data_IF_806530581003
#
_entry.id   IF_806530581003
#
_cell.length_a   1.000
_cell.length_b   1.000
_cell.length_c   1.000
_cell.angle_alpha   90.00
_cell.angle_beta   90.00
_cell.angle_gamma   90.00
#
_symmetry.space_group_name_H-M   'P 1'
#
loop_
_entity.id
_entity.type
_entity.pdbx_description
1 polymer ?
#
# COMPACT_ATOMS: atom_id res chain seq x y z
N UNK A 1 18.79 -22.55 -14.17
CA UNK A 1 17.20 -22.92 -13.48
C UNK A 1 17.08 -22.29 -11.78
N UNK A 2 18.52 -22.57 -11.24
CA UNK A 2 17.98 -22.11 -9.95
C UNK A 2 18.11 -20.30 -10.26
N UNK A 3 18.71 -19.66 -11.24
CA UNK A 3 18.68 -18.56 -11.58
C UNK A 3 17.18 -17.81 -11.99
N UNK A 4 16.48 -18.88 -12.39
CA UNK A 4 14.80 -18.39 -12.65
C UNK A 4 14.26 -18.27 -11.14
N UNK A 5 14.91 -19.22 -10.41
CA UNK A 5 14.00 -19.03 -9.28
C UNK A 5 14.25 -17.89 -7.96
N UNK A 6 15.36 -17.36 -8.55
CA UNK A 6 15.94 -16.10 -7.53
C UNK A 6 15.42 -14.95 -7.62
N UNK A 7 14.58 -14.40 -6.51
CA UNK A 7 13.72 -13.24 -6.17
C UNK A 7 14.32 -12.28 -6.75
N UNK A 8 13.77 -11.07 -7.46
CA UNK A 8 14.15 -10.02 -8.22
C UNK A 8 13.94 -8.93 -7.13
N UNK A 9 14.45 -8.95 -5.86
CA UNK A 9 14.11 -7.82 -5.05
C UNK A 9 13.90 -6.40 -5.47
N UNK A 10 14.60 -6.00 -6.43
CA UNK A 10 14.33 -4.65 -7.16
C UNK A 10 12.78 -4.23 -7.82
N UNK A 11 12.90 -5.57 -8.31
CA UNK A 11 10.92 -5.28 -9.02
C UNK A 11 10.78 -5.65 -8.35
N UNK A 12 10.47 -6.27 -7.10
CA UNK A 12 9.42 -6.89 -5.90
C UNK A 12 9.29 -5.26 -5.45
N UNK A 13 10.20 -4.74 -4.54
CA UNK A 13 10.09 -3.78 -3.93
C UNK A 13 9.84 -2.67 -4.75
N UNK A 14 9.54 -2.35 -5.93
CA UNK A 14 9.23 -1.37 -6.67
C UNK A 14 7.50 -1.26 -6.92
N UNK A 15 6.98 -2.44 -7.03
CA UNK A 15 5.57 -3.17 -7.09
C UNK A 15 5.03 -2.97 -5.64
N UNK A 16 5.59 -2.94 -4.65
CA UNK A 16 5.30 -2.46 -3.51
C UNK A 16 5.14 -1.22 -3.54
N UNK A 17 6.51 -0.77 -3.56
CA UNK A 17 6.25 0.98 -3.73
C UNK A 17 4.80 1.56 -4.34
N UNK A 18 4.53 0.86 -5.40
CA UNK A 18 3.69 1.65 -6.65
C UNK A 18 2.24 0.89 -5.30
N UNK A 19 2.75 0.02 -4.94
CA UNK A 19 0.79 -0.06 -4.10
C UNK A 19 -0.02 0.49 -3.14
N UNK A 20 1.58 0.93 -2.13
CA UNK A 20 1.14 2.33 -1.36
C UNK A 20 1.14 3.35 -1.83
N UNK A 21 1.63 4.01 -3.29
CA UNK A 21 1.65 5.30 -3.83
C UNK A 21 0.12 4.90 -3.78
N UNK A 22 -0.56 3.77 -5.18
CA UNK A 22 -2.14 3.47 -5.31
C UNK A 22 -2.95 3.61 -3.87
N UNK A 23 -2.82 3.09 -3.19
CA UNK A 23 -3.59 3.04 -1.89
C UNK A 23 -3.50 5.08 -1.76
N UNK A 24 -2.61 5.29 -1.18
CA UNK A 24 -2.16 6.95 -0.86
C UNK A 24 -3.36 7.56 -1.63
N UNK A 25 -2.78 7.58 -2.88
CA UNK A 25 -3.88 8.24 -3.81
C UNK A 25 -4.93 8.07 -4.15
N UNK A 26 -5.62 6.98 -3.84
CA UNK A 26 -7.02 6.33 -4.15
C UNK A 26 -7.76 7.08 -2.83
N UNK A 27 -7.18 7.45 -1.92
CA UNK A 27 -7.44 8.10 -0.67
C UNK A 27 -7.33 9.47 -0.94
N UNK A 28 -6.51 9.86 -1.02
CA UNK A 28 -6.55 11.62 -1.41
C UNK A 28 -7.45 12.02 -1.95
N UNK A 29 -7.63 11.33 -3.73
CA UNK A 29 -9.19 11.33 -4.04
C UNK A 29 -10.05 11.59 -3.66
N UNK A 30 -10.58 10.33 -3.16
CA UNK A 30 -11.63 10.85 -1.89
C UNK A 30 -11.61 12.02 -1.42
N UNK A 31 -10.35 12.13 -0.64
CA UNK A 31 -10.51 13.84 0.40
C UNK A 31 -10.75 15.24 -0.69
N UNK A 32 -10.60 14.85 -2.21
CA UNK A 32 -11.15 15.75 -2.54
C UNK A 32 -12.66 16.17 -2.93
N UNK A 33 -12.98 15.03 -2.71
CA UNK A 33 -14.31 14.76 -3.28
C UNK A 33 -15.10 15.11 -1.55
N UNK A 34 -14.84 14.85 -0.58
CA UNK A 34 -14.94 14.51 0.51
C UNK A 34 -14.30 15.08 1.73
N UNK A 35 -13.75 16.81 1.63
CA UNK A 35 -12.78 17.02 2.93
C UNK A 35 -12.79 16.78 3.93
N UNK A 36 -11.67 16.30 4.46
CA UNK A 36 -11.79 15.96 6.03
C UNK A 36 -11.84 14.40 6.22
N UNK A 37 -12.49 13.98 5.40
CA UNK A 37 -13.74 12.64 5.58
C UNK A 37 -12.73 11.95 6.24
N UNK A 38 -13.34 10.96 7.89
CA UNK A 38 -12.37 9.84 8.24
C UNK A 38 -13.32 8.51 7.83
N UNK A 39 -12.23 7.32 7.38
CA UNK A 39 -10.76 7.39 8.12
C UNK A 39 -9.98 7.73 6.87
N UNK A 40 -10.60 8.49 6.05
CA UNK A 40 -9.80 8.56 4.77
C UNK A 40 -8.65 9.43 5.30
N UNK A 41 -8.83 10.47 6.01
CA UNK A 41 -7.56 11.76 6.19
C UNK A 41 -6.20 11.01 6.63
N UNK A 42 -7.01 10.05 7.95
CA UNK A 42 -5.83 9.52 8.34
C UNK A 42 -4.92 7.97 8.15
N UNK A 43 -5.72 7.60 7.02
CA UNK A 43 -5.37 6.65 6.88
C UNK A 43 -4.35 6.66 5.34
N UNK A 44 -4.73 7.77 4.76
CA UNK A 44 -3.57 8.39 3.60
C UNK A 44 -2.44 8.75 4.29
N UNK A 45 -2.53 9.65 5.34
CA UNK A 45 -1.23 9.90 6.25
C UNK A 45 -0.33 8.38 6.27
N UNK A 46 -1.46 7.55 7.14
CA UNK A 46 -0.48 6.28 7.19
C UNK A 46 -0.03 5.61 6.08
N UNK A 47 -0.47 5.65 4.45
CA UNK A 47 0.13 5.09 3.69
C UNK A 47 1.05 5.88 2.97
N UNK A 48 1.45 6.71 3.31
CA UNK A 48 2.63 7.82 2.78
C UNK A 48 3.97 7.33 3.92
N UNK A 49 3.31 7.15 5.15
CA UNK A 49 4.16 7.08 5.96
C UNK A 49 5.22 5.30 5.54
N UNK A 50 3.87 4.10 4.94
CA UNK A 50 4.29 3.23 4.23
C UNK A 50 5.08 3.38 3.12
N UNK A 51 5.10 3.87 2.15
CA UNK A 51 5.85 4.66 1.13
C UNK A 51 7.49 4.91 1.78
N UNK A 52 7.37 6.05 2.63
CA UNK A 52 8.94 5.93 3.14
C UNK A 52 9.52 5.50 4.00
N UNK A 53 8.70 3.93 4.50
CA UNK A 53 9.11 2.77 5.21
C UNK A 53 9.81 1.83 3.51
N UNK A 54 9.28 1.98 2.83
CA UNK A 54 9.50 1.32 1.28
C UNK A 54 11.00 1.68 0.94
N UNK A 55 10.79 3.04 0.50
CA UNK A 55 11.55 4.25 0.07
C UNK A 55 13.34 3.85 0.74
N UNK A 56 12.75 3.37 2.11
CA UNK A 56 14.15 3.39 2.89
C UNK A 56 14.86 2.36 2.41
N UNK A 57 13.76 0.98 2.38
CA UNK A 57 14.65 -0.11 1.76
C UNK A 57 15.61 -0.14 0.04
N UNK A 58 15.08 0.84 -0.82
CA UNK A 58 15.91 1.06 -1.51
C UNK A 58 16.94 1.71 -1.28
N UNK A 59 16.93 3.20 -0.42
CA UNK A 59 18.31 3.42 -0.03
C UNK A 59 19.28 3.13 0.38
N UNK A 60 18.84 1.78 1.18
CA UNK A 60 19.99 1.21 2.04
C UNK A 60 20.54 -0.02 1.68
N UNK A 61 20.08 0.16 -0.17
CA UNK A 61 20.66 -0.94 -1.83
C UNK A 61 21.05 0.06 -2.33
N UNK A 62 21.41 1.01 -1.66
CA UNK A 62 21.89 2.17 -3.58
C UNK A 62 21.29 2.55 -4.01
N UNK A 63 19.99 2.22 -4.22
CA UNK A 63 18.70 2.52 -5.27
C UNK A 63 18.16 3.91 -4.89
N UNK A 64 17.97 4.29 -6.34
CA UNK A 64 16.63 5.45 -6.05
C UNK A 64 15.42 5.07 -6.34
N UNK A 65 14.19 5.44 -5.27
CA UNK A 65 12.64 5.06 -5.34
C UNK A 65 12.56 5.32 -6.53
N UNK A 66 11.75 4.73 -7.39
CA UNK A 66 11.06 5.80 -8.41
C UNK A 66 9.48 6.11 -8.06
N UNK A 67 9.38 7.05 -8.93
CA UNK A 67 8.13 7.72 -8.14
C UNK A 67 6.82 7.75 -8.83
N UNK A 68 5.83 7.62 -7.82
CA UNK A 68 4.62 6.89 -8.04
C UNK A 68 4.19 7.45 -9.59
N UNK A 69 3.94 6.16 -10.28
CA UNK A 69 3.18 6.32 -11.74
C UNK A 69 1.23 6.26 -11.52
N UNK A 70 0.78 6.81 -9.79
CA UNK A 70 -0.24 6.98 -9.80
C UNK A 70 -0.56 8.77 -9.06
N UNK A 71 -2.14 9.00 -9.19
CA UNK A 71 -2.16 10.51 -8.87
C UNK A 71 -3.42 10.48 -8.34
N UNK A 72 -3.94 11.23 -7.72
CA UNK A 72 -5.36 11.62 -7.11
C UNK A 72 -6.34 11.33 -8.18
N UNK A 73 -6.24 12.02 -9.51
CA UNK A 73 -6.32 12.18 -10.72
C UNK A 73 -6.57 10.52 -11.30
N UNK A 74 -5.83 9.75 -11.21
CA UNK A 74 -5.87 8.35 -11.55
C UNK A 74 -7.33 7.88 -11.12
N UNK A 75 -7.94 8.24 -10.61
CA UNK A 75 -9.15 7.40 -10.08
C UNK A 75 -10.32 8.15 -10.24
N UNK A 76 -11.36 7.53 -10.47
CA UNK A 76 -13.20 8.07 -10.88
C UNK A 76 -13.76 8.30 -9.55
N UNK A 77 -14.10 9.65 -9.03
CA UNK A 77 -14.97 9.84 -7.95
C UNK A 77 -16.10 8.56 -7.99
N UNK A 78 -16.20 7.89 -6.18
CA UNK A 78 -17.12 7.32 -5.59
C UNK A 78 -18.81 7.93 -5.66
N UNK A 79 -19.69 7.46 -5.78
CA UNK A 79 -20.59 8.05 -5.90
C UNK A 79 -21.43 8.66 -4.47
N UNK A 80 -20.77 8.29 -3.55
CA UNK A 80 -21.15 8.33 -1.95
C UNK A 80 -19.73 7.98 -0.83
N UNK A 81 -19.79 8.55 0.38
CA UNK A 81 -18.63 8.28 1.16
C UNK A 81 -18.83 7.05 1.48
N UNK A 82 -20.01 6.22 1.70
CA UNK A 82 -20.02 5.10 1.86
C UNK A 82 -19.63 3.76 0.96
N UNK A 83 -20.10 4.60 -0.50
CA UNK A 83 -18.94 3.42 -1.51
C UNK A 83 -17.59 3.72 -1.67
N UNK A 84 -17.40 5.12 -1.08
CA UNK A 84 -15.78 5.19 -1.16
C UNK A 84 -15.00 4.37 -0.13
N UNK A 85 -15.52 3.80 0.89
CA UNK A 85 -15.41 3.30 2.34
C UNK A 85 -15.50 2.09 1.57
N UNK A 86 -16.51 1.23 1.05
CA UNK A 86 -16.21 -0.02 0.39
C UNK A 86 -15.49 -0.41 -0.50
N UNK A 87 -14.72 0.89 -1.30
CA UNK A 87 -13.48 1.05 -2.25
C UNK A 87 -12.48 0.84 -0.91
N UNK A 88 -12.80 1.46 0.01
CA UNK A 88 -11.08 0.91 0.96
C UNK A 88 -11.08 -0.30 1.35
N UNK A 89 -12.38 -1.02 1.65
CA UNK A 89 -12.36 -2.10 2.39
C UNK A 89 -11.68 -3.26 0.92
N UNK A 90 -11.94 -2.98 -0.27
CA UNK A 90 -11.28 -3.85 -1.69
C UNK A 90 -9.84 -3.27 -1.81
N UNK A 91 -9.58 -1.97 -1.21
CA UNK A 91 -7.87 -1.99 -1.76
C UNK A 91 -7.25 -2.34 -0.56
N UNK A 92 -7.64 -2.50 0.98
CA UNK A 92 -6.93 -2.85 2.04
C UNK A 92 -6.76 -4.73 1.74
N UNK A 93 -7.72 -4.79 1.46
CA UNK A 93 -7.58 -6.65 1.07
C UNK A 93 -6.59 -6.58 -0.27
N UNK A 94 -6.77 -5.87 -1.22
CA UNK A 94 -5.74 -6.03 -2.40
C UNK A 94 -4.29 -5.89 -1.81
N UNK A 95 -4.13 -4.81 -1.18
CA UNK A 95 -3.05 -4.32 -0.43
C UNK A 95 -2.46 -5.77 0.65
N UNK A 96 -2.91 -6.18 1.54
CA UNK A 96 -2.82 -7.22 2.01
C UNK A 96 -2.45 -8.73 1.48
N UNK A 97 -3.29 -8.79 0.36
CA UNK A 97 -2.96 -10.32 -0.54
C UNK A 97 -1.67 -9.90 -1.36
N UNK A 98 -1.50 -8.81 -1.34
CA UNK A 98 -0.15 -8.24 -2.17
C UNK A 98 1.09 -8.96 -1.65
N UNK A 99 0.85 -8.51 -0.17
CA UNK A 99 2.28 -9.09 0.72
C UNK A 99 2.63 -10.76 1.00
N UNK A 100 1.14 -11.27 0.63
CA UNK A 100 0.90 -12.75 1.54
C UNK A 100 1.59 -13.56 0.97
N UNK A 101 2.10 -13.53 -0.11
CA UNK A 101 2.98 -15.02 -1.06
C UNK A 101 4.37 -14.77 -1.13
N UNK A 102 4.64 -13.23 -0.73
CA UNK A 102 6.10 -12.95 -0.21
C UNK A 102 6.71 -13.12 0.63
N UNK A 103 5.41 -13.13 1.88
CA UNK A 103 5.90 -13.45 3.22
C UNK A 103 5.71 -14.98 3.77
N UNK A 104 5.39 -15.80 2.56
CA UNK A 104 5.90 -17.39 2.95
C UNK A 104 7.04 -17.51 2.12
N UNK A 105 8.18 -16.56 1.66
CA UNK A 105 9.03 -17.19 1.07
C UNK A 105 10.63 -17.20 2.08
N UNK A 106 11.16 -18.32 2.28
CA UNK A 106 12.17 -18.37 2.75
C UNK A 106 13.83 -17.27 2.89
N UNK A 107 13.66 -16.97 2.02
CA UNK A 107 14.67 -15.91 0.99
C UNK A 107 14.77 -14.94 0.95
N UNK A 108 13.51 -14.26 1.50
CA UNK A 108 12.90 -12.71 1.95
C UNK A 108 14.04 -11.83 2.91
N UNK A 109 14.69 -11.03 2.04
CA UNK A 109 15.72 -10.53 2.88
C UNK A 109 14.65 -9.73 4.48
N UNK A 110 15.48 -10.23 5.49
CA UNK A 110 15.16 -9.65 6.85
C UNK A 110 14.59 -8.54 7.03
N UNK A 111 14.97 -6.90 6.29
CA UNK A 111 14.85 -5.64 6.48
C UNK A 111 13.08 -5.54 5.64
N UNK A 112 13.13 -6.45 4.61
CA UNK A 112 12.21 -6.49 3.42
C UNK A 112 10.85 -7.20 4.40
N UNK A 113 11.20 -8.42 4.78
CA UNK A 113 10.36 -9.20 5.65
C UNK A 113 9.61 -8.51 6.82
N UNK A 114 10.68 -7.30 7.66
CA UNK A 114 10.04 -7.04 8.71
C UNK A 114 8.72 -5.60 8.19
N UNK A 115 9.44 -4.97 7.19
CA UNK A 115 8.70 -3.77 6.41
C UNK A 115 7.00 -4.72 5.72
N UNK A 116 7.39 -5.66 5.20
CA UNK A 116 6.08 -6.15 4.30
C UNK A 116 5.23 -6.70 5.75
N UNK A 117 5.71 -7.49 6.71
CA UNK A 117 5.03 -7.92 7.98
C UNK A 117 4.08 -6.73 8.59
N UNK A 118 4.86 -5.43 8.38
CA UNK A 118 3.77 -4.42 9.23
C UNK A 118 2.65 -3.96 8.40
N UNK A 119 3.11 -3.73 7.37
CA UNK A 119 2.37 -3.20 6.05
C UNK A 119 1.38 -3.62 5.81
N UNK A 120 1.32 -5.17 5.98
CA UNK A 120 0.79 -6.08 6.15
C UNK A 120 -0.60 -6.22 7.03
N UNK A 121 0.11 -6.34 8.30
CA UNK A 121 -0.75 -5.72 9.59
C UNK A 121 -1.49 -4.87 9.70
N UNK A 122 -0.80 -3.62 9.22
CA UNK A 122 -1.69 -2.12 9.19
C UNK A 122 -3.02 -2.42 8.66
N UNK A 123 -2.67 -2.71 7.03
CA UNK A 123 -3.62 -3.11 6.48
C UNK A 123 -4.80 -4.08 6.97
N UNK A 124 -4.62 -5.40 7.47
CA UNK A 124 -5.87 -6.08 7.92
C UNK A 124 -6.20 -5.94 9.25
N UNK A 125 -5.54 -5.31 10.04
CA UNK A 125 -5.76 -5.61 11.45
C UNK A 125 -6.45 -3.79 12.09
N UNK A 126 -5.63 -2.75 11.30
CA UNK A 126 -5.97 -1.13 10.86
C UNK A 126 -6.57 -0.14 10.21
N UNK A 127 -6.49 -0.49 8.97
CA UNK A 127 -7.16 0.01 8.22
C UNK A 127 -8.70 -0.53 7.72
N UNK A 128 -8.42 -1.94 7.12
CA UNK A 128 -9.86 -2.70 6.83
C UNK A 128 -10.29 -2.55 7.85
N UNK A 129 -10.70 -2.68 9.29
CA UNK A 129 -12.17 -2.77 9.55
C UNK A 129 -12.43 -1.50 10.10
N UNK A 130 -11.39 -0.19 9.76
CA UNK A 130 -11.92 1.20 9.61
C UNK A 130 -12.82 1.55 9.01
N UNK A 131 -12.53 1.27 7.32
CA UNK A 131 -13.56 0.72 6.26
C UNK A 131 -14.78 0.03 6.48
N UNK A 132 -14.45 -0.85 6.95
CA UNK A 132 -15.60 -1.74 7.38
C UNK A 132 -16.73 -1.07 7.87
N UNK A 133 -16.14 -0.52 9.22
CA UNK A 133 -16.81 0.03 9.94
C UNK A 133 -17.99 1.44 9.40
N UNK A 134 -17.38 2.18 8.26
CA UNK A 134 -18.12 3.13 7.31
C UNK A 134 -18.62 3.26 6.33
N UNK A 135 -18.45 1.51 5.96
CA UNK A 135 -19.80 1.23 4.45
C UNK A 135 -20.96 1.07 4.36
#
# INVERSE_FOLDING_TARGET
ALALLVLDHAALLVEALQEEYKAHFLYASVLEAYPGAMPFATIAESELRHVEALQKLFTRRQMAPPASVWTAASFDPFASIQAACAGGVKAETEDADFYAPYLKLDDLPQDVRSVFTNLQAASLYNHLPAFERCQ
#
